data_IF_172572369044
#
_entry.id   IF_172572369044
#
_cell.length_a   1.000
_cell.length_b   1.000
_cell.length_c   1.000
_cell.angle_alpha   90.00
_cell.angle_beta   90.00
_cell.angle_gamma   90.00
#
_symmetry.space_group_name_H-M   'P 1'
#
loop_
_entity.id
_entity.type
_entity.pdbx_description
1 polymer ?
#
# COMPACT_ATOMS: atom_id res chain seq x y z
N UNK A 1 -16.26 2.81 -18.03
CA UNK A 1 -14.62 2.84 -17.66
C UNK A 1 -14.35 1.93 -19.84
N UNK A 2 -13.68 2.79 -20.25
CA UNK A 2 -13.52 1.91 -21.31
C UNK A 2 -12.57 0.85 -21.02
N UNK A 3 -12.81 -0.03 -21.49
CA UNK A 3 -11.65 -1.52 -21.81
C UNK A 3 -10.73 -1.59 -23.24
N UNK A 4 -9.22 -1.46 -23.34
CA UNK A 4 -8.54 -1.71 -24.38
C UNK A 4 -8.19 -3.10 -23.96
N UNK A 5 -7.83 -4.26 -25.12
CA UNK A 5 -7.39 -5.19 -25.41
C UNK A 5 -5.43 -4.91 -25.37
N UNK A 6 -4.84 -6.10 -24.77
CA UNK A 6 -3.35 -5.93 -25.22
C UNK A 6 -2.96 -5.57 -26.87
N UNK A 7 -4.07 -7.07 -27.78
CA UNK A 7 -3.57 -7.11 -28.75
C UNK A 7 -4.16 -5.65 -29.51
N UNK A 8 -4.79 -5.28 -29.64
CA UNK A 8 -4.74 -3.75 -30.29
C UNK A 8 -4.00 -2.93 -30.26
N UNK A 9 -2.86 -3.28 -29.44
CA UNK A 9 -1.92 -2.41 -29.08
C UNK A 9 -0.33 -2.72 -29.99
N UNK A 10 0.64 -1.57 -29.70
CA UNK A 10 1.59 -2.29 -30.84
C UNK A 10 2.34 -3.19 -29.74
N UNK A 11 3.38 -4.24 -30.40
CA UNK A 11 3.82 -4.75 -29.51
C UNK A 11 5.21 -4.03 -28.72
N UNK A 12 5.74 -3.19 -29.05
CA UNK A 12 6.70 -2.38 -27.95
C UNK A 12 5.47 -2.02 -26.69
N UNK A 13 4.80 -1.20 -26.62
CA UNK A 13 3.62 -1.14 -25.67
C UNK A 13 3.56 -2.23 -24.95
N UNK A 14 2.89 -3.11 -25.69
CA UNK A 14 2.66 -4.52 -24.49
C UNK A 14 3.93 -4.64 -23.90
N UNK A 15 4.82 -4.77 -24.35
CA UNK A 15 6.26 -5.48 -23.20
C UNK A 15 6.12 -4.36 -22.20
N UNK A 16 6.01 -2.76 -22.50
CA UNK A 16 6.00 -1.43 -21.14
C UNK A 16 5.34 -2.51 -20.66
N UNK A 17 3.87 -2.72 -21.02
CA UNK A 17 2.96 -2.97 -19.92
C UNK A 17 3.15 -4.53 -18.99
N UNK A 18 3.84 -5.29 -19.53
CA UNK A 18 4.29 -6.38 -19.05
C UNK A 18 5.52 -6.14 -17.72
N UNK A 19 6.35 -5.17 -17.86
CA UNK A 19 7.51 -5.01 -17.60
C UNK A 19 6.78 -4.16 -16.53
N UNK A 20 5.79 -3.30 -16.55
CA UNK A 20 5.37 -2.61 -15.37
C UNK A 20 4.59 -3.21 -14.20
N UNK A 21 3.98 -4.35 -15.04
CA UNK A 21 3.05 -5.22 -14.38
C UNK A 21 4.10 -6.45 -13.70
N UNK A 22 5.06 -7.01 -13.76
CA UNK A 22 6.46 -8.20 -13.41
C UNK A 22 7.15 -6.95 -12.59
N UNK A 23 7.53 -5.48 -12.30
CA UNK A 23 8.64 -4.50 -11.55
C UNK A 23 7.65 -4.23 -10.46
N UNK A 24 6.38 -3.92 -10.85
CA UNK A 24 5.43 -2.99 -9.85
C UNK A 24 5.78 -2.04 -10.08
N UNK A 25 6.37 -1.41 -10.23
CA UNK A 25 6.85 0.12 -11.03
C UNK A 25 6.25 0.86 -11.51
N UNK A 26 5.89 2.00 -11.21
CA UNK A 26 4.74 2.72 -11.83
C UNK A 26 5.77 3.61 -12.94
N UNK A 27 5.35 3.77 -14.42
CA UNK A 27 6.36 4.64 -15.71
C UNK A 27 5.65 5.69 -15.93
N UNK A 28 6.47 6.72 -15.54
CA UNK A 28 5.80 8.11 -16.23
C UNK A 28 6.40 8.16 -17.73
N UNK A 29 5.48 8.50 -18.70
CA UNK A 29 5.48 8.91 -20.26
C UNK A 29 5.37 10.31 -20.22
N UNK A 30 6.69 10.81 -21.12
CA UNK A 30 6.87 12.25 -20.90
C UNK A 30 6.48 12.48 -22.51
N UNK A 31 5.89 13.39 -23.32
CA UNK A 31 5.76 13.88 -24.38
C UNK A 31 6.27 15.26 -24.62
N UNK A 32 7.30 16.13 -25.28
CA UNK A 32 7.94 17.24 -25.33
C UNK A 32 8.26 17.75 -24.09
N UNK A 33 8.91 17.10 -23.18
CA UNK A 33 9.29 17.04 -21.78
C UNK A 33 8.22 17.09 -20.44
N UNK A 34 7.20 17.20 -21.01
CA UNK A 34 6.06 17.33 -20.27
C UNK A 34 5.52 15.86 -19.96
N UNK A 35 4.73 15.93 -18.90
CA UNK A 35 4.38 14.18 -18.56
C UNK A 35 3.30 14.06 -18.80
N UNK A 36 2.96 12.93 -19.62
CA UNK A 36 1.38 12.48 -20.59
C UNK A 36 0.26 11.72 -19.54
N UNK A 37 1.43 11.00 -19.22
CA UNK A 37 0.69 9.84 -18.59
C UNK A 37 1.45 8.55 -18.01
N UNK A 38 0.66 8.40 -16.85
CA UNK A 38 1.46 7.80 -15.70
C UNK A 38 0.89 6.06 -15.81
N UNK A 39 1.62 5.35 -15.98
CA UNK A 39 0.91 3.60 -15.70
C UNK A 39 1.46 3.14 -14.95
N UNK A 40 0.96 2.56 -13.95
CA UNK A 40 0.66 1.82 -12.75
C UNK A 40 -0.12 0.68 -13.14
N UNK A 41 0.72 -0.23 -11.86
CA UNK A 41 0.50 -1.75 -12.22
C UNK A 41 -1.34 -2.17 -11.73
N UNK A 42 -1.83 -2.42 -12.67
CA UNK A 42 -3.08 -3.13 -11.93
C UNK A 42 -3.20 -3.81 -10.62
N UNK A 43 -3.50 -3.13 -9.11
CA UNK A 43 -3.51 -3.79 -7.92
C UNK A 43 -4.75 -4.62 -7.91
N UNK A 44 -4.52 -5.84 -7.51
CA UNK A 44 -5.49 -6.80 -7.59
C UNK A 44 -5.75 -6.59 -5.80
N UNK A 45 -4.68 -6.05 -5.03
CA UNK A 45 -5.40 -6.29 -3.43
C UNK A 45 -6.32 -5.23 -3.38
N UNK A 46 -6.98 -5.43 -2.73
CA UNK A 46 -8.37 -4.99 -1.81
C UNK A 46 -7.37 -4.06 -1.20
N UNK A 47 -7.63 -2.34 -1.36
CA UNK A 47 -7.40 -0.91 -0.65
C UNK A 47 -7.37 -1.29 0.78
N UNK A 48 -6.28 -1.55 1.26
CA UNK A 48 -6.25 -1.65 2.81
C UNK A 48 -7.08 -0.59 3.55
N UNK A 49 -7.85 -1.17 4.24
CA UNK A 49 -9.33 0.18 4.99
C UNK A 49 -7.67 0.62 5.47
N UNK A 50 -8.41 2.41 5.45
CA UNK A 50 -7.64 3.51 6.11
C UNK A 50 -7.58 3.62 7.42
N UNK A 51 -8.35 2.76 8.41
CA UNK A 51 -8.76 2.45 9.43
C UNK A 51 -9.49 1.27 9.91
N UNK A 52 -9.10 0.85 10.95
CA UNK A 52 -9.45 -0.69 11.49
C UNK A 52 -8.57 -1.91 10.78
N UNK A 53 -7.27 -1.60 10.27
CA UNK A 53 -6.65 -2.56 9.67
C UNK A 53 -6.54 -3.97 10.33
N UNK A 54 -6.32 -3.66 11.59
CA UNK A 54 -6.03 -4.50 12.95
C UNK A 54 -6.94 -5.06 13.59
N UNK A 55 -8.56 -4.48 13.12
CA UNK A 55 -9.63 -4.99 13.71
C UNK A 55 -9.47 -6.31 13.76
N UNK A 56 -10.13 -7.13 14.93
CA UNK A 56 -9.83 -8.48 15.29
C UNK A 56 -8.30 -8.94 15.52
N UNK A 57 -6.93 -8.47 15.24
CA UNK A 57 -6.10 -9.08 15.47
C UNK A 57 -5.48 -9.03 16.50
N UNK A 58 -5.95 -8.95 17.84
CA UNK A 58 -5.50 -8.70 19.20
C UNK A 58 -6.73 -8.77 20.04
N UNK A 59 -6.28 -9.23 20.92
CA UNK A 59 -6.85 -10.05 22.57
C UNK A 59 -7.46 -9.19 23.46
N UNK A 60 -8.31 -9.61 24.22
CA UNK A 60 -8.63 -8.92 25.29
C UNK A 60 -8.22 -9.39 26.37
N UNK A 61 -6.70 -9.08 27.56
CA UNK A 61 -6.66 -10.35 28.61
C UNK A 61 -7.26 -9.63 29.91
N UNK A 62 -8.02 -8.64 29.71
CA UNK A 62 -8.39 -8.14 30.98
C UNK A 62 -7.76 -6.59 31.43
N UNK A 63 -8.32 -6.08 32.59
CA UNK A 63 -8.26 -5.09 32.86
C UNK A 63 -7.01 -4.46 33.40
N UNK A 64 -6.44 -3.35 33.44
CA UNK A 64 -5.07 -2.80 34.12
C UNK A 64 -5.54 -2.37 35.34
N UNK A 65 -5.32 -3.59 36.41
CA UNK A 65 -5.62 -3.02 38.10
C UNK A 65 -4.18 -2.59 38.66
N UNK A 66 -3.21 -2.55 37.99
CA UNK A 66 -1.85 -2.79 38.44
C UNK A 66 -0.94 -1.68 37.27
N UNK A 67 -0.30 -0.52 38.07
CA UNK A 67 1.13 -0.45 36.79
C UNK A 67 1.97 -1.41 36.34
N UNK A 68 2.22 -0.72 34.92
CA UNK A 68 2.78 -1.85 34.59
C UNK A 68 4.35 -2.29 34.62
N UNK A 69 4.69 -1.23 35.75
CA UNK A 69 5.87 -0.60 36.44
C UNK A 69 5.99 -0.94 37.78
N UNK A 70 6.69 -1.77 38.43
CA UNK A 70 6.72 -1.41 40.31
C UNK A 70 6.50 -0.12 41.04
N UNK A 71 5.47 -0.26 41.87
CA UNK A 71 5.12 1.59 42.46
C UNK A 71 7.42 1.79 43.75
N UNK A 72 7.71 1.39 43.44
CA UNK A 72 9.22 1.21 43.80
C UNK A 72 10.12 2.46 42.88
N UNK A 73 10.08 1.74 41.17
CA UNK A 73 10.76 2.53 40.13
C UNK A 73 9.96 3.88 40.47
N UNK A 74 9.26 4.42 40.97
CA UNK A 74 8.33 5.86 40.29
C UNK A 74 9.08 6.84 41.82
N UNK A 75 9.96 7.40 40.85
CA UNK A 75 10.93 8.68 41.37
C UNK A 75 10.12 9.92 41.98
N UNK A 76 9.16 10.14 41.75
CA UNK A 76 7.77 11.15 42.84
C UNK A 76 7.78 10.25 44.43
N UNK A 77 8.00 8.75 44.19
CA UNK A 77 7.44 8.25 45.94
C UNK A 77 8.80 7.51 46.95
N UNK A 78 9.58 8.31 45.99
CA UNK A 78 11.26 8.26 47.25
C UNK A 78 10.99 9.35 47.63
#
# INVERSE_FOLDING_TARGET
MQQISTNELPENLQKLFTEVQRTKTSLTVTHEGKPLVIISPATTQPKRATFGVMKGSGEIFGDLITPAVPLKTWEVLQ
#
